data_IF_873790626585
#
_entry.id   IF_873790626585
#
_cell.length_a   1.000
_cell.length_b   1.000
_cell.length_c   1.000
_cell.angle_alpha   90.00
_cell.angle_beta   90.00
_cell.angle_gamma   90.00
#
_symmetry.space_group_name_H-M   'P 1'
#
loop_
_entity.id
_entity.type
_entity.pdbx_description
1 polymer ?
#
# COMPACT_ATOMS: atom_id res chain seq x y z
N UNK A 1 -6.42 -21.33 7.17
CA UNK A 1 -6.35 -20.37 6.71
C UNK A 1 -5.02 -20.74 5.89
N UNK A 2 -4.59 -19.97 4.35
CA UNK A 2 -3.52 -19.80 4.19
C UNK A 2 -3.37 -18.05 4.32
N UNK A 3 -1.63 -18.00 5.11
CA UNK A 3 -1.28 -17.02 4.88
C UNK A 3 -0.22 -16.43 3.26
N UNK A 4 -1.46 -15.70 3.17
CA UNK A 4 -1.07 -15.16 1.72
C UNK A 4 -0.27 -13.92 2.09
N UNK A 5 0.22 -13.45 3.35
CA UNK A 5 0.79 -11.84 3.56
C UNK A 5 1.92 -13.10 4.02
N UNK A 6 2.65 -14.12 4.13
CA UNK A 6 3.88 -14.97 4.70
C UNK A 6 4.99 -13.95 3.80
N UNK A 7 5.77 -13.14 4.49
CA UNK A 7 7.04 -12.86 3.82
C UNK A 7 8.35 -13.36 3.62
N UNK A 8 8.00 -14.97 3.71
CA UNK A 8 9.41 -15.71 3.43
C UNK A 8 8.40 -16.38 1.75
N UNK A 9 7.35 -15.97 1.33
CA UNK A 9 6.60 -16.96 0.14
C UNK A 9 6.45 -16.11 -0.68
N UNK A 10 7.20 -14.65 -0.95
CA UNK A 10 7.40 -13.49 -1.97
C UNK A 10 7.22 -14.01 -3.22
N UNK A 11 7.98 -14.67 -3.37
CA UNK A 11 8.39 -15.10 -4.44
C UNK A 11 7.27 -16.02 -5.40
N UNK A 12 6.91 -16.61 -4.64
CA UNK A 12 6.04 -17.85 -4.45
C UNK A 12 4.06 -17.01 -4.96
N UNK A 13 4.22 -16.08 -4.03
CA UNK A 13 2.93 -14.94 -4.49
C UNK A 13 3.09 -14.46 -5.74
N UNK A 14 4.68 -13.77 -5.82
CA UNK A 14 4.22 -12.92 -6.87
C UNK A 14 4.31 -14.09 -8.65
N UNK A 15 4.55 -15.43 -8.34
CA UNK A 15 4.57 -16.33 -9.40
C UNK A 15 2.73 -16.65 -9.44
N UNK A 16 2.18 -16.87 -8.21
CA UNK A 16 0.81 -17.30 -8.47
C UNK A 16 0.06 -15.92 -8.88
N UNK A 17 0.35 -14.37 -8.83
CA UNK A 17 0.05 -13.20 -9.28
C UNK A 17 0.02 -13.51 -10.89
N UNK A 18 1.52 -13.78 -11.44
CA UNK A 18 1.71 -14.06 -12.88
C UNK A 18 0.73 -15.12 -13.27
N UNK A 19 0.53 -15.95 -12.37
CA UNK A 19 -0.12 -17.26 -12.84
C UNK A 19 -1.80 -16.43 -13.17
N UNK A 20 -2.55 -16.31 -12.08
CA UNK A 20 -3.60 -14.95 -12.47
C UNK A 20 -3.91 -14.34 -12.95
N UNK A 21 -2.95 -13.41 -13.57
CA UNK A 21 -2.76 -12.39 -14.91
C UNK A 21 -2.84 -12.88 -15.67
N UNK A 22 -2.87 -14.21 -16.40
CA UNK A 22 -2.03 -14.64 -17.05
C UNK A 22 -3.67 -15.09 -17.56
N UNK A 23 -5.19 -15.55 -16.84
CA UNK A 23 -6.18 -16.37 -16.75
C UNK A 23 -7.58 -15.16 -16.68
N UNK A 24 -6.62 -13.47 -16.83
CA UNK A 24 -7.66 -12.75 -16.60
C UNK A 24 -7.80 -12.34 -18.38
N UNK A 25 -9.32 -12.16 -18.31
CA UNK A 25 -10.03 -11.31 -19.40
C UNK A 25 -10.25 -10.18 -18.85
N UNK A 26 -10.64 -9.60 -20.44
CA UNK A 26 -11.17 -7.70 -20.29
C UNK A 26 -12.44 -7.88 -19.25
N UNK A 27 -12.19 -6.75 -18.31
CA UNK A 27 -13.46 -6.46 -17.17
C UNK A 27 -13.19 -7.43 -15.87
N UNK A 28 -12.09 -8.21 -15.81
CA UNK A 28 -11.50 -8.88 -14.66
C UNK A 28 -11.50 -7.70 -13.75
N UNK A 29 -11.24 -8.01 -12.41
CA UNK A 29 -10.85 -6.99 -11.07
C UNK A 29 -9.54 -8.59 -10.46
N UNK A 30 -8.59 -7.61 -10.80
CA UNK A 30 -7.43 -8.09 -9.30
C UNK A 30 -6.71 -7.81 -8.52
N UNK A 31 -7.07 -8.09 -6.84
CA UNK A 31 -6.72 -6.90 -5.92
C UNK A 31 -5.40 -8.07 -5.34
N UNK A 32 -4.35 -7.58 -5.13
CA UNK A 32 -3.52 -7.91 -4.39
C UNK A 32 -2.87 -7.63 -3.54
N UNK A 33 -2.45 -8.57 -2.03
CA UNK A 33 -1.87 -7.53 -1.10
C UNK A 33 -0.98 -8.62 -0.59
N UNK A 34 0.56 -8.10 -0.39
CA UNK A 34 1.63 -8.52 -0.10
C UNK A 34 2.30 -7.44 0.95
N UNK A 35 2.93 -8.42 1.51
CA UNK A 35 3.72 -7.75 3.00
C UNK A 35 5.30 -7.20 2.20
N UNK A 36 5.55 -6.22 2.84
CA UNK A 36 6.46 -4.31 1.98
C UNK A 36 6.93 -4.10 3.30
N UNK A 37 7.40 -4.49 4.46
CA UNK A 37 8.21 -4.44 5.31
C UNK A 37 9.36 -4.80 5.62
N UNK A 38 10.34 -4.02 5.51
CA UNK A 38 12.15 -4.02 5.15
C UNK A 38 11.73 -4.91 6.38
N UNK A 39 11.61 -4.81 7.57
CA UNK A 39 12.12 -5.94 8.51
C UNK A 39 12.11 -7.76 8.13
N UNK A 40 10.84 -7.54 7.26
CA UNK A 40 11.02 -8.97 6.97
C UNK A 40 11.80 -9.52 5.92
N UNK A 41 13.57 -8.77 5.54
CA UNK A 41 14.53 -8.83 5.33
C UNK A 41 15.73 -9.20 6.34
N UNK A 42 15.40 -9.01 7.67
CA UNK A 42 15.98 -9.85 8.56
C UNK A 42 16.06 -8.10 9.98
N UNK A 43 16.85 -8.48 10.90
CA UNK A 43 16.62 -7.09 11.64
C UNK A 43 18.03 -6.84 11.32
N UNK A 44 18.72 -5.50 12.40
CA UNK A 44 19.43 -4.93 12.48
C UNK A 44 20.27 -5.05 13.87
N UNK A 45 21.15 -5.78 13.58
CA UNK A 45 22.65 -6.37 14.53
C UNK A 45 22.51 -4.69 15.57
N UNK A 46 22.76 -4.96 16.52
CA UNK A 46 22.97 -3.95 17.85
C UNK A 46 24.12 -2.73 17.20
N UNK A 47 25.58 -3.59 16.30
CA UNK A 47 26.91 -2.98 15.98
C UNK A 47 26.63 -2.50 14.53
N UNK A 48 25.57 -2.92 13.82
CA UNK A 48 25.47 -2.84 13.08
C UNK A 48 25.13 -1.43 12.44
N UNK A 49 25.51 -0.78 11.40
CA UNK A 49 25.47 0.64 10.71
C UNK A 49 24.12 0.51 10.48
N UNK A 50 23.31 2.12 9.54
CA UNK A 50 21.52 1.70 8.95
C UNK A 50 22.27 1.49 7.64
N UNK A 51 23.28 1.74 7.02
CA UNK A 51 24.17 1.79 5.18
C UNK A 51 24.52 -0.07 5.02
N UNK A 52 25.05 -0.58 6.12
CA UNK A 52 25.49 -2.52 6.31
C UNK A 52 24.00 -2.51 6.02
N UNK A 53 23.39 -2.81 7.36
CA UNK A 53 21.73 -2.90 7.30
C UNK A 53 21.14 -2.99 6.27
N UNK A 54 21.33 -2.32 5.37
CA UNK A 54 20.53 -1.72 3.99
C UNK A 54 21.23 -2.40 3.12
N UNK A 55 22.38 -2.46 2.74
CA UNK A 55 23.32 -3.27 1.85
C UNK A 55 22.64 -4.83 2.06
N UNK A 56 22.61 -5.51 3.40
CA UNK A 56 22.59 -7.33 3.49
C UNK A 56 20.97 -7.19 2.66
N UNK A 57 20.02 -6.13 3.53
CA UNK A 57 18.94 -6.13 3.03
C UNK A 57 18.54 -5.86 1.70
N UNK A 58 19.14 -5.29 0.85
CA UNK A 58 19.28 -5.27 -0.33
C UNK A 58 19.71 -6.61 -1.39
N UNK A 59 20.58 -7.15 -0.86
CA UNK A 59 20.86 -8.51 -1.56
C UNK A 59 20.03 -9.46 -1.05
N UNK A 60 19.13 -9.42 0.23
CA UNK A 60 18.28 -10.39 0.33
C UNK A 60 16.80 -10.28 -0.25
N UNK A 61 16.60 -9.10 -1.04
CA UNK A 61 15.34 -8.85 -1.70
C UNK A 61 15.44 -8.88 -2.59
N UNK A 62 16.65 -8.83 -3.19
CA UNK A 62 16.96 -9.89 -4.33
C UNK A 62 17.03 -11.22 -5.10
N UNK A 63 17.14 -11.55 -3.99
CA UNK A 63 17.19 -13.10 -3.46
C UNK A 63 15.78 -13.52 -3.20
N UNK A 64 15.38 -12.89 -2.79
CA UNK A 64 13.34 -13.14 -2.28
C UNK A 64 12.41 -12.92 -3.57
N UNK A 65 12.99 -11.97 -4.27
CA UNK A 65 12.17 -11.58 -5.52
C UNK A 65 12.27 -11.98 -6.62
N UNK A 66 14.03 -12.80 -6.62
CA UNK A 66 14.25 -13.54 -8.08
C UNK A 66 13.84 -12.39 -9.08
N UNK A 67 13.29 -13.33 -9.91
CA UNK A 67 13.03 -12.88 -11.33
C UNK A 67 12.10 -11.65 -11.29
N UNK A 68 11.34 -10.89 -10.30
CA UNK A 68 10.80 -9.77 -10.05
C UNK A 68 11.35 -8.88 -9.28
N UNK A 69 12.09 -8.80 -9.43
CA UNK A 69 13.25 -7.64 -8.61
C UNK A 69 13.49 -6.86 -9.99
N UNK A 70 13.41 -5.64 -9.43
CA UNK A 70 12.61 -4.62 -10.62
C UNK A 70 14.37 -4.13 -10.60
N UNK A 71 14.77 -3.65 -11.96
CA UNK A 71 15.71 -3.70 -12.69
C UNK A 71 16.67 -2.69 -12.35
N UNK A 72 16.05 -1.33 -12.34
CA UNK A 72 16.46 -0.18 -11.99
C UNK A 72 16.86 -0.04 -10.56
N UNK A 73 16.46 -0.79 -9.47
CA UNK A 73 16.61 -0.70 -7.95
C UNK A 73 18.14 -1.40 -7.95
N UNK A 74 19.63 -0.31 -7.63
CA UNK A 74 20.71 -0.46 -7.67
C UNK A 74 20.92 0.22 -5.84
N UNK A 75 20.23 1.38 -5.72
CA UNK A 75 20.76 1.83 -4.49
C UNK A 75 20.21 1.33 -2.94
N UNK A 76 21.16 0.87 -2.52
CA UNK A 76 20.78 0.35 -1.15
C UNK A 76 20.39 1.10 0.29
N UNK A 77 20.35 2.51 -0.25
CA UNK A 77 19.50 3.43 0.60
C UNK A 77 17.84 3.28 0.40
N UNK A 78 17.61 2.58 -0.88
CA UNK A 78 16.27 2.56 -0.93
C UNK A 78 15.54 1.28 0.01
N UNK A 79 16.22 0.77 0.64
CA UNK A 79 15.83 -0.04 1.54
C UNK A 79 15.44 0.52 2.86
N UNK A 80 14.11 1.23 3.04
CA UNK A 80 13.23 1.64 3.79
C UNK A 80 11.99 1.16 3.90
N UNK A 81 11.07 1.32 4.83
CA UNK A 81 9.74 0.75 4.79
C UNK A 81 9.34 1.41 3.85
N UNK A 82 9.47 2.67 3.01
CA UNK A 82 8.75 2.82 1.85
C UNK A 82 9.12 2.70 1.05
N UNK A 83 10.54 2.91 0.47
CA UNK A 83 11.28 2.50 -0.68
C UNK A 83 11.44 0.90 -0.78
N UNK A 84 11.36 0.37 0.19
CA UNK A 84 11.23 -1.60 -0.45
C UNK A 84 9.11 -1.54 -0.70
N UNK A 85 8.22 -0.89 -0.06
CA UNK A 85 6.97 -0.58 -0.55
C UNK A 85 7.18 -0.67 -2.04
N UNK A 86 7.41 0.49 -2.54
CA UNK A 86 7.65 0.70 -3.66
C UNK A 86 8.01 -0.68 -4.15
N UNK A 87 9.48 -1.08 -4.22
CA UNK A 87 9.89 -2.41 -4.62
C UNK A 87 8.79 -3.15 -4.88
N UNK A 88 8.21 -3.73 -3.81
CA UNK A 88 6.78 -4.46 -3.88
C UNK A 88 5.85 -4.00 -5.05
N UNK A 89 5.70 -3.12 -4.99
CA UNK A 89 4.91 -2.46 -6.38
C UNK A 89 5.20 -2.85 -7.53
N UNK A 90 6.44 -2.67 -7.69
CA UNK A 90 7.03 -2.34 -9.33
C UNK A 90 7.27 -4.14 -9.36
N UNK A 91 7.52 -4.98 -8.68
CA UNK A 91 8.06 -6.78 -8.60
C UNK A 91 6.41 -7.00 -8.42
N UNK A 92 5.16 -6.69 -7.89
CA UNK A 92 3.68 -6.79 -9.02
C UNK A 92 3.58 -6.49 -10.22
N UNK A 93 3.89 -5.33 -10.62
CA UNK A 93 4.16 -4.53 -11.99
C UNK A 93 4.58 -5.92 -12.54
N UNK A 94 5.87 -6.00 -12.44
CA UNK A 94 6.43 -7.18 -13.14
C UNK A 94 5.46 -8.34 -13.14
N UNK A 95 5.57 -9.36 -12.59
CA UNK A 95 4.56 -10.49 -12.43
C UNK A 95 3.15 -9.97 -13.29
N UNK A 96 2.08 -8.95 -13.34
CA UNK A 96 1.07 -9.01 -13.67
C UNK A 96 1.55 -8.42 -15.43
N UNK A 97 2.21 -7.43 -15.76
CA UNK A 97 2.67 -7.77 -17.54
C UNK A 97 3.58 -8.70 -17.64
N UNK A 98 4.12 -9.73 -16.90
CA UNK A 98 4.27 -11.31 -17.35
C UNK A 98 3.38 -12.53 -17.74
N UNK A 99 2.20 -12.19 -16.59
CA UNK A 99 1.18 -13.17 -16.90
C UNK A 99 0.39 -12.61 -18.16
N UNK A 100 0.24 -11.18 -18.25
CA UNK A 100 -0.63 -10.71 -19.81
C UNK A 100 0.12 -10.55 -21.42
N UNK A 101 1.31 -11.16 -20.57
CA UNK A 101 2.45 -10.88 -22.27
C UNK A 101 1.42 -12.00 -23.12
N UNK A 102 0.74 -13.34 -22.88
CA UNK A 102 -0.13 -14.32 -23.90
C UNK A 102 -1.24 -13.35 -24.27
N UNK A 103 -1.50 -12.11 -24.21
CA UNK A 103 -2.76 -11.61 -24.10
C UNK A 103 -2.19 -9.80 -24.97
N UNK A 104 -1.78 -9.40 -25.44
CA UNK A 104 -0.99 -8.00 -26.24
C UNK A 104 -1.73 -7.12 -26.13
N UNK A 105 -3.68 -7.99 -26.22
CA UNK A 105 -4.88 -6.45 -26.77
C UNK A 105 -5.17 -6.06 -25.10
N UNK A 106 -4.59 -7.05 -23.85
CA UNK A 106 -5.25 -6.62 -22.74
C UNK A 106 -3.74 -5.77 -21.66
N UNK A 107 -4.93 -4.69 -20.87
CA UNK A 107 -3.79 -3.98 -20.06
C UNK A 107 -4.26 -3.97 -18.82
N UNK A 108 -3.54 -3.90 -17.95
CA UNK A 108 -3.73 -3.42 -16.60
C UNK A 108 -3.85 -2.24 -16.06
N UNK A 109 -5.09 -1.80 -15.63
CA UNK A 109 -5.02 -0.38 -14.88
C UNK A 109 -5.53 -0.76 -13.75
N UNK A 110 -4.18 0.19 -12.90
CA UNK A 110 -4.48 -0.04 -11.65
C UNK A 110 -5.44 1.58 -11.40
N UNK A 111 -6.25 1.20 -10.16
CA UNK A 111 -7.54 1.56 -9.88
C UNK A 111 -7.05 2.13 -8.23
N UNK A 112 -6.31 1.78 -7.27
CA UNK A 112 -5.73 1.86 -6.50
C UNK A 112 -5.04 0.96 -5.87
N UNK A 113 -3.67 1.86 -4.85
CA UNK A 113 -2.53 1.10 -4.34
C UNK A 113 -2.56 2.01 -3.33
N UNK A 114 -2.13 1.24 -1.69
CA UNK A 114 -2.47 1.22 -0.53
C UNK A 114 -1.18 0.43 0.14
N UNK A 115 -1.07 1.67 0.96
CA UNK A 115 -0.10 0.74 1.60
C UNK A 115 -0.26 0.97 3.24
N UNK A 116 -0.58 0.48 4.38
CA UNK A 116 -1.17 0.39 5.26
C UNK A 116 -0.33 -1.20 6.42
N UNK A 117 -0.18 -0.26 7.74
CA UNK A 117 0.42 -1.07 8.78
C UNK A 117 -0.53 -1.77 8.91
N UNK A 118 -0.54 -3.35 9.47
CA UNK A 118 -1.40 -4.18 10.06
C UNK A 118 -0.84 -4.78 11.67
N UNK A 119 -0.30 -3.60 12.10
CA UNK A 119 0.13 -3.64 13.68
C UNK A 119 1.71 -4.12 13.76
N UNK A 120 2.12 -5.19 12.97
CA UNK A 120 3.41 -5.85 13.23
C UNK A 120 4.18 -5.52 11.53
N UNK A 121 3.58 -5.18 10.36
CA UNK A 121 3.58 -5.65 9.01
C UNK A 121 3.15 -4.11 8.73
N UNK A 122 4.48 -3.20 7.59
CA UNK A 122 3.41 -2.96 6.48
C UNK A 122 2.86 -3.63 5.77
N UNK A 123 2.15 -3.61 4.60
CA UNK A 123 1.07 -4.14 3.81
C UNK A 123 0.84 -3.24 2.72
N UNK A 124 1.31 -3.54 1.01
CA UNK A 124 1.16 -3.28 0.19
C UNK A 124 -0.31 -3.77 -0.80
N UNK A 125 -1.03 -3.37 -1.09
CA UNK A 125 -2.31 -3.78 -1.76
C UNK A 125 -1.98 -2.76 -3.06
N UNK A 126 -2.55 -3.39 -3.67
CA UNK A 126 -2.85 -3.09 -5.54
C UNK A 126 -4.52 -3.58 -5.84
N UNK A 127 -5.46 -2.72 -6.15
CA UNK A 127 -6.47 -3.84 -6.97
C UNK A 127 -6.68 -2.74 -8.20
N UNK A 128 -6.90 -3.38 -9.17
CA UNK A 128 -7.04 -2.93 -10.92
C UNK A 128 -8.06 -3.80 -11.65
N UNK A 129 -7.90 -3.05 -12.56
CA UNK A 129 -9.08 -4.18 -13.80
C UNK A 129 -8.37 -4.28 -14.63
N UNK A 130 -8.55 -5.33 -15.78
CA UNK A 130 -8.04 -5.74 -16.84
C UNK A 130 -8.88 -5.35 -17.96
N UNK A 131 -8.27 -4.44 -18.90
CA UNK A 131 -9.46 -3.76 -20.41
C UNK A 131 -8.46 -3.56 -21.54
N UNK A 132 -9.21 -3.61 -22.48
CA UNK A 132 -8.44 -3.89 -23.53
C UNK A 132 -7.52 -2.19 -24.18
N UNK A 133 -6.50 -2.77 -24.28
CA UNK A 133 -5.64 -1.77 -25.10
C UNK A 133 -6.40 -0.72 -26.01
N UNK A 134 -6.68 0.49 -25.24
CA UNK A 134 -7.08 1.83 -25.82
C UNK A 134 -8.29 2.32 -25.04
N UNK A 135 -8.88 1.26 -24.31
CA UNK A 135 -10.24 1.45 -23.48
C UNK A 135 -10.20 2.11 -21.95
N UNK A 136 -8.77 2.45 -21.78
CA UNK A 136 -8.62 2.99 -20.31
C UNK A 136 -9.56 4.36 -19.91
N UNK A 137 -9.27 5.08 -21.01
CA UNK A 137 -9.88 6.71 -20.68
C UNK A 137 -11.10 6.79 -20.71
N UNK A 138 -11.66 5.68 -21.61
CA UNK A 138 -13.14 5.67 -22.01
C UNK A 138 -13.82 5.38 -20.60
N UNK A 139 -13.33 3.81 -19.63
CA UNK A 139 -13.41 3.40 -18.70
C UNK A 139 -13.47 4.43 -17.65
N UNK A 140 -12.46 5.04 -17.43
CA UNK A 140 -12.39 6.34 -16.34
C UNK A 140 -13.33 7.09 -16.37
N UNK A 141 -13.87 7.48 -17.73
CA UNK A 141 -14.80 9.17 -17.69
C UNK A 141 -16.44 8.00 -17.73
N UNK A 142 -16.54 6.99 -18.05
CA UNK A 142 -17.67 6.28 -17.38
C UNK A 142 -18.15 5.90 -16.22
N UNK A 143 -16.96 5.18 -16.00
CA UNK A 143 -16.81 4.75 -14.73
C UNK A 143 -17.13 5.93 -13.31
N UNK A 144 -16.78 7.21 -14.02
CA UNK A 144 -16.67 8.19 -12.81
C UNK A 144 -15.14 8.15 -11.94
N UNK A 145 -14.64 7.35 -11.74
CA UNK A 145 -13.43 6.90 -11.47
C UNK A 145 -12.50 7.73 -11.48
N UNK A 146 -12.39 9.06 -12.66
CA UNK A 146 -11.49 10.12 -12.83
C UNK A 146 -11.93 10.84 -11.67
N UNK A 147 -12.53 10.95 -11.20
CA UNK A 147 -12.87 11.83 -9.89
C UNK A 147 -12.97 11.38 -8.42
N UNK A 148 -12.44 10.12 -8.20
CA UNK A 148 -12.41 9.61 -7.15
C UNK A 148 -11.16 9.77 -6.75
N UNK A 149 -10.59 10.42 -5.68
CA UNK A 149 -9.62 10.87 -4.88
C UNK A 149 -8.81 9.82 -4.70
N UNK A 150 -9.05 8.13 -4.25
CA UNK A 150 -8.60 7.33 -4.25
C UNK A 150 -7.86 6.33 -5.41
N UNK A 151 -8.33 7.06 -6.51
CA UNK A 151 -8.14 6.54 -7.67
C UNK A 151 -6.62 6.94 -8.51
N UNK A 152 -5.72 5.65 -7.98
CA UNK A 152 -4.48 6.21 -8.82
C UNK A 152 -3.76 5.08 -9.78
N UNK A 153 -3.70 5.53 -11.21
CA UNK A 153 -4.01 4.55 -11.98
C UNK A 153 -2.40 4.68 -12.49
N UNK A 154 -1.23 5.46 -11.69
CA UNK A 154 0.29 5.12 -11.71
C UNK A 154 0.55 4.22 -11.24
N UNK A 155 1.85 3.67 -11.34
CA UNK A 155 2.13 2.58 -10.84
C UNK A 155 3.32 2.86 -9.12
N UNK A 156 3.30 4.38 -9.73
CA UNK A 156 4.39 5.36 -8.35
C UNK A 156 3.60 6.08 -7.57
N UNK A 157 1.76 5.72 -7.16
CA UNK A 157 1.64 6.59 -6.15
C UNK A 157 0.74 5.81 -5.37
N UNK A 158 1.04 5.72 -4.59
CA UNK A 158 1.35 4.27 -3.41
C UNK A 158 0.53 5.40 -2.08
N UNK A 159 -1.05 5.25 -1.96
CA UNK A 159 -1.61 5.64 -0.58
C UNK A 159 -1.01 5.12 0.39
N UNK A 160 -0.67 6.20 1.59
CA UNK A 160 -0.63 5.63 2.90
C UNK A 160 -1.91 6.17 3.78
N UNK A 161 -2.15 4.35 4.08
CA UNK A 161 -3.66 4.51 4.69
C UNK A 161 -2.62 3.91 6.47
N UNK A 162 -2.46 5.27 6.84
CA UNK A 162 -1.86 5.47 8.06
C UNK A 162 -3.14 5.99 9.37
N UNK A 163 -3.63 4.98 9.74
CA UNK A 163 -4.87 5.65 10.92
C UNK A 163 -4.00 5.49 11.90
N UNK A 164 -4.47 6.71 12.94
CA UNK A 164 -3.42 6.60 14.62
C UNK A 164 -4.55 5.34 15.08
N UNK A 165 -3.48 5.16 16.18
CA UNK A 165 -4.37 4.44 17.15
C UNK A 165 -4.86 4.95 18.24
N UNK A 166 -6.15 5.61 18.01
CA UNK A 166 -6.97 6.04 18.76
C UNK A 166 -7.54 4.83 20.07
N UNK A 167 -7.41 6.02 21.23
CA UNK A 167 -8.43 5.13 22.42
C UNK A 167 -9.68 6.19 21.79
N UNK A 168 -10.44 5.36 22.93
CA UNK A 168 -12.39 6.03 22.60
C UNK A 168 -11.95 6.86 23.27
N UNK A 169 -11.86 7.66 23.54
CA UNK A 169 -11.80 8.61 24.41
C UNK A 169 -11.34 9.89 23.19
N UNK A 170 -9.78 9.88 22.63
CA UNK A 170 -9.41 10.47 21.86
C UNK A 170 -10.08 10.50 20.82
N UNK A 171 -11.07 9.63 19.91
CA UNK A 171 -11.87 9.02 18.84
C UNK A 171 -13.11 10.13 19.20
N UNK A 172 -13.50 9.97 20.79
CA UNK A 172 -14.81 10.80 20.99
C UNK A 172 -14.91 12.28 20.89
N UNK A 173 -13.51 13.01 20.85
CA UNK A 173 -12.85 14.26 20.68
C UNK A 173 -12.95 15.02 19.46
N UNK A 174 -12.12 13.60 18.81
CA UNK A 174 -12.34 13.83 17.26
C UNK A 174 -13.79 13.84 16.56
N UNK A 175 -14.48 13.08 17.32
CA UNK A 175 -15.80 12.65 16.29
C UNK A 175 -17.13 14.09 16.72
N UNK A 176 -16.38 14.93 17.85
CA UNK A 176 -17.30 16.19 18.10
C UNK A 176 -17.48 17.35 16.97
N UNK A 177 -16.10 17.01 16.35
CA UNK A 177 -15.38 18.56 15.40
C UNK A 177 -15.37 18.06 13.65
N UNK A 178 -15.46 16.97 13.50
CA UNK A 178 -15.14 16.51 12.65
C UNK A 178 -16.08 16.49 11.20
N UNK A 179 -16.81 17.24 11.99
CA UNK A 179 -18.26 16.91 10.96
C UNK A 179 -18.26 19.00 10.60
N UNK A 180 -17.65 19.42 11.58
CA UNK A 180 -17.98 20.81 11.43
C UNK A 180 -16.73 21.73 11.70
N UNK A 181 -15.64 21.13 12.03
CA UNK A 181 -13.85 22.14 11.79
C UNK A 181 -13.88 21.66 10.49
N UNK A 182 -12.21 22.67 10.19
CA UNK A 182 -10.79 22.37 9.27
C UNK A 182 -9.99 21.31 9.96
N UNK A 183 -9.43 20.60 9.61
CA UNK A 183 -8.41 19.77 10.15
C UNK A 183 -7.53 20.38 10.67
N UNK A 184 -6.95 21.67 10.24
CA UNK A 184 -6.01 22.42 11.06
C UNK A 184 -6.52 23.28 12.32
N UNK A 185 -7.46 23.47 12.89
CA UNK A 185 -8.59 23.78 13.53
C UNK A 185 -8.85 22.72 14.34
N UNK A 186 -9.32 21.63 14.16
CA UNK A 186 -9.29 20.31 14.96
C UNK A 186 -8.10 19.92 15.60
N UNK A 187 -7.01 19.91 15.04
CA UNK A 187 -5.75 19.75 15.18
C UNK A 187 -4.99 20.85 16.39
N UNK A 188 -5.58 21.81 16.42
CA UNK A 188 -5.19 23.03 17.41
C UNK A 188 -6.46 22.75 18.65
N UNK A 189 -7.36 22.23 18.73
CA UNK A 189 -8.09 21.96 19.60
C UNK A 189 -7.77 20.39 20.33
N UNK A 190 -7.46 19.18 19.95
CA UNK A 190 -7.30 18.16 20.51
C UNK A 190 -6.74 18.65 21.75
N UNK A 191 -6.72 17.96 22.62
CA UNK A 191 -5.64 17.49 24.16
C UNK A 191 -4.83 16.68 24.02
N UNK A 192 -4.43 16.30 22.62
CA UNK A 192 -3.46 15.37 22.21
C UNK A 192 -2.88 15.50 20.83
N UNK A 193 -1.94 15.06 20.68
CA UNK A 193 -0.77 15.06 19.24
C UNK A 193 -0.63 13.66 18.88
N UNK A 194 -0.78 13.44 17.72
CA UNK A 194 -0.30 12.08 17.05
C UNK A 194 1.06 12.04 17.09
N UNK A 195 1.93 12.81 16.58
CA UNK A 195 2.90 12.76 16.39
C UNK A 195 4.04 14.27 17.39
N UNK A 196 5.41 14.08 17.96
CA UNK A 196 6.09 14.93 18.41
C UNK A 196 6.18 15.90 17.30
N UNK A 197 5.91 15.73 15.99
CA UNK A 197 6.35 16.88 15.05
C UNK A 197 5.10 17.42 14.56
N UNK A 198 4.69 18.72 14.59
CA UNK A 198 3.69 18.94 14.36
C UNK A 198 3.13 19.08 12.83
N UNK A 199 3.84 19.28 12.11
CA UNK A 199 3.34 18.96 10.61
C UNK A 199 2.90 17.37 10.19
N UNK A 200 3.69 16.64 11.13
CA UNK A 200 3.64 15.22 10.80
C UNK A 200 1.85 14.81 11.39
N UNK A 201 2.24 15.10 12.68
CA UNK A 201 0.55 15.09 13.81
C UNK A 201 -0.43 15.47 13.08
N UNK A 202 -0.50 16.54 11.94
CA UNK A 202 -1.72 17.27 11.05
C UNK A 202 -1.88 16.52 10.22
N UNK A 203 -0.32 16.00 9.51
CA UNK A 203 -0.91 15.30 8.19
C UNK A 203 -1.51 13.67 8.48
N UNK A 204 -1.32 13.16 9.69
CA UNK A 204 -2.05 12.19 10.20
C UNK A 204 -3.53 12.46 10.33
N UNK A 205 -3.87 13.25 10.98
CA UNK A 205 -5.37 13.94 11.27
C UNK A 205 -6.07 13.86 9.76
N UNK A 206 -5.61 14.68 8.82
CA UNK A 206 -5.90 14.73 7.27
C UNK A 206 -5.95 13.39 6.69
N UNK A 207 -5.68 12.40 6.97
CA UNK A 207 -5.46 10.94 6.37
C UNK A 207 -6.22 10.59 7.22
N UNK A 208 -6.73 10.66 8.66
CA UNK A 208 -7.53 9.70 9.80
C UNK A 208 -8.91 10.50 8.73
N UNK A 209 -9.26 12.26 8.51
CA UNK A 209 -10.47 12.55 8.16
C UNK A 209 -10.59 11.48 6.83
N UNK A 210 -9.80 11.42 6.29
CA UNK A 210 -10.07 11.14 4.68
C UNK A 210 -10.70 9.55 4.39
N UNK A 211 -10.47 8.87 5.65
CA UNK A 211 -10.71 7.18 6.11
C UNK A 211 -11.60 7.47 6.88
N UNK A 212 -11.83 8.64 7.84
CA UNK A 212 -13.12 8.07 8.57
C UNK A 212 -14.65 7.58 8.52
N UNK A 213 -15.00 8.37 7.32
CA UNK A 213 -16.25 8.17 6.52
C UNK A 213 -16.44 6.70 6.03
N UNK A 214 -14.95 6.09 6.26
CA UNK A 214 -15.21 4.69 5.11
C UNK A 214 -14.11 3.57 6.02
N UNK A 215 -13.91 3.99 7.47
CA UNK A 215 -13.70 2.78 8.37
C UNK A 215 -14.97 2.41 9.36
N UNK A 216 -15.22 1.29 8.87
CA UNK A 216 -16.66 0.50 9.62
C UNK A 216 -16.16 0.82 11.39
N UNK A 217 -17.00 1.53 12.28
CA UNK A 217 -17.07 0.85 13.66
C UNK A 217 -17.28 -0.29 14.31
N UNK A 218 -16.47 -0.44 14.55
CA UNK A 218 -16.23 -2.55 15.37
C UNK A 218 -16.32 -1.39 17.02
N UNK A 219 -17.30 -1.28 17.42
CA UNK A 219 -17.43 -1.29 19.02
C UNK A 219 -17.60 -2.90 19.44
N UNK A 220 -16.92 -3.30 20.17
CA UNK A 220 -17.02 -4.21 21.09
C UNK A 220 -18.59 -4.30 21.96
N UNK A 221 -19.68 -4.54 21.29
CA UNK A 221 -20.99 -4.75 22.40
C UNK A 221 -20.41 -5.41 23.51
N UNK A 222 -20.71 -4.93 24.57
CA UNK A 222 -20.75 -5.61 25.86
C UNK A 222 -21.68 -6.12 26.06
N UNK A 223 -22.69 -7.38 26.79
CA UNK A 223 -23.50 -7.85 26.78
C UNK A 223 -23.20 -7.94 28.08
#
# INVERSE_FOLDING_TARGET
MLDYAAAKDRQKQLQEVETIASKLAANDILKITLNSSVKTLGNRDEFESIDEFQQKALTKAQNKLGRYFPNNVTDYKSMTDRGFTDIISQAAKKAILRGLRGSPNLVFLPLGQFRYNDGFHWMYTITGIVLKSGEENEFLEKSGLNRFELVKNDWDNISDIALPDLSLRERMCLDLDIHSLDPCEIHKKLPFKFDSDEERSLDCLKRYITHYKRYPNFVKAVF
#
